data_IF_059448013208
#
_entry.id   IF_059448013208
#
_cell.length_a   1.000
_cell.length_b   1.000
_cell.length_c   1.000
_cell.angle_alpha   90.00
_cell.angle_beta   90.00
_cell.angle_gamma   90.00
#
_symmetry.space_group_name_H-M   'P 1'
#
loop_
_entity.id
_entity.type
_entity.pdbx_description
1 polymer ?
#
# COMPACT_ATOMS: atom_id res chain seq x y z
N UNK A 1 -22.81 -27.06 -44.53
CA UNK A 1 -23.59 -26.87 -43.59
C UNK A 1 -22.63 -26.52 -42.09
N UNK A 2 -21.19 -25.47 -42.53
CA UNK A 2 -20.54 -24.98 -41.47
C UNK A 2 -20.51 -24.14 -41.94
N UNK A 3 -20.89 -23.07 -42.72
CA UNK A 3 -20.67 -21.27 -42.53
C UNK A 3 -21.44 -20.31 -41.73
N UNK A 4 -22.14 -20.80 -40.69
CA UNK A 4 -22.75 -20.73 -39.92
C UNK A 4 -22.43 -19.85 -38.47
N UNK A 5 -20.75 -20.54 -37.84
CA UNK A 5 -20.13 -20.25 -36.89
C UNK A 5 -19.39 -19.20 -36.84
N UNK A 6 -19.18 -18.41 -37.85
CA UNK A 6 -17.89 -17.47 -37.98
C UNK A 6 -18.18 -16.01 -37.55
N UNK A 7 -19.43 -15.58 -37.43
CA UNK A 7 -19.90 -14.28 -37.42
C UNK A 7 -20.33 -13.93 -35.94
N UNK A 8 -20.38 -14.79 -35.01
CA UNK A 8 -20.66 -14.27 -33.64
C UNK A 8 -19.40 -13.96 -32.84
N UNK A 9 -18.06 -13.62 -33.26
CA UNK A 9 -17.44 -13.70 -32.61
C UNK A 9 -16.65 -12.53 -32.86
N UNK A 10 -17.40 -11.62 -33.37
CA UNK A 10 -17.19 -9.54 -33.21
C UNK A 10 -17.21 -9.22 -31.43
N UNK A 11 -16.12 -9.36 -30.55
CA UNK A 11 -16.43 -8.86 -29.30
C UNK A 11 -16.87 -7.48 -29.88
N UNK A 12 -18.12 -7.41 -28.76
CA UNK A 12 -19.29 -6.01 -28.55
C UNK A 12 -18.24 -4.83 -28.67
N UNK A 13 -17.94 -4.14 -29.72
CA UNK A 13 -17.03 -2.93 -29.33
C UNK A 13 -17.22 -1.70 -27.98
N UNK A 14 -18.10 -2.10 -28.00
CA UNK A 14 -18.20 -2.09 -26.15
C UNK A 14 -17.53 -2.06 -24.67
N UNK A 15 -17.84 -3.34 -25.24
CA UNK A 15 -16.73 -4.51 -23.90
C UNK A 15 -15.35 -3.73 -24.18
N UNK A 16 -15.02 -3.55 -25.43
CA UNK A 16 -13.30 -3.55 -25.86
C UNK A 16 -13.00 -2.45 -25.28
N UNK A 17 -13.77 -1.13 -25.28
CA UNK A 17 -13.59 -0.22 -25.03
C UNK A 17 -14.07 -0.09 -23.03
N UNK A 18 -14.64 -1.10 -22.79
CA UNK A 18 -14.10 -1.05 -21.22
C UNK A 18 -13.29 -1.36 -20.68
N UNK A 19 -13.03 -2.68 -21.71
CA UNK A 19 -11.56 -3.75 -21.12
C UNK A 19 -10.20 -2.21 -20.96
N UNK A 20 -10.35 -1.57 -22.21
CA UNK A 20 -9.58 -0.57 -22.41
C UNK A 20 -9.15 0.68 -21.56
N UNK A 21 -10.36 1.17 -20.99
CA UNK A 21 -10.69 1.60 -20.11
C UNK A 21 -10.13 1.24 -18.17
N UNK A 22 -9.82 0.19 -17.97
CA UNK A 22 -9.82 -0.96 -16.86
C UNK A 22 -8.75 -1.21 -17.18
N UNK A 23 -8.07 -1.06 -18.21
CA UNK A 23 -6.40 -1.33 -18.37
C UNK A 23 -5.77 0.01 -18.00
N UNK A 24 -6.23 1.10 -18.89
CA UNK A 24 -5.94 2.16 -18.05
C UNK A 24 -5.90 3.00 -16.85
N UNK A 25 -6.92 2.60 -16.26
CA UNK A 25 -6.87 2.78 -14.92
C UNK A 25 -6.38 1.83 -13.81
N UNK A 26 -6.28 0.71 -14.35
CA UNK A 26 -5.02 -0.22 -13.32
C UNK A 26 -3.91 0.07 -13.51
N UNK A 27 -3.16 0.41 -14.64
CA UNK A 27 -1.96 0.77 -14.83
C UNK A 27 -1.21 2.24 -14.19
N UNK A 28 -2.63 3.27 -14.27
CA UNK A 28 -2.90 4.49 -13.61
C UNK A 28 -2.17 4.43 -12.58
N UNK A 29 -3.27 3.47 -11.29
CA UNK A 29 -3.03 3.07 -9.88
C UNK A 29 -1.49 2.47 -9.62
N UNK A 30 -1.23 2.10 -10.47
CA UNK A 30 -0.23 0.62 -10.37
C UNK A 30 1.18 1.95 -10.25
N UNK A 31 1.02 2.62 -11.78
CA UNK A 31 2.31 3.10 -12.01
C UNK A 31 2.45 4.59 -11.00
N UNK A 32 1.42 4.99 -10.08
CA UNK A 32 1.27 5.44 -8.79
C UNK A 32 1.95 5.20 -7.55
N UNK A 33 1.66 4.16 -6.90
CA UNK A 33 2.06 2.99 -6.55
C UNK A 33 3.17 3.03 -6.21
N UNK A 34 3.89 2.27 -7.25
CA UNK A 34 5.41 2.01 -7.55
C UNK A 34 5.88 3.05 -7.50
N UNK A 35 5.69 4.50 -7.59
CA UNK A 35 6.66 6.03 -7.46
C UNK A 35 6.47 5.73 -5.86
N UNK A 36 5.28 5.60 -5.41
CA UNK A 36 4.93 6.21 -3.91
C UNK A 36 6.04 5.35 -3.07
N UNK A 37 5.89 3.88 -3.23
CA UNK A 37 7.15 2.74 -2.81
C UNK A 37 8.20 3.30 -2.93
N UNK A 38 8.61 3.41 -4.21
CA UNK A 38 10.33 4.12 -4.26
C UNK A 38 10.38 5.83 -3.98
N UNK A 39 9.78 6.54 -3.57
CA UNK A 39 9.92 7.88 -3.54
C UNK A 39 9.76 8.24 -1.84
N UNK A 40 8.96 7.42 -1.39
CA UNK A 40 9.23 7.86 0.14
C UNK A 40 10.13 7.19 0.92
N UNK A 41 10.32 6.31 0.98
CA UNK A 41 11.87 5.57 1.34
C UNK A 41 13.07 6.62 1.68
N UNK A 42 13.72 7.11 -0.06
CA UNK A 42 14.24 8.09 -0.16
C UNK A 42 13.99 9.30 0.30
N UNK A 43 12.75 10.17 0.13
CA UNK A 43 12.73 11.52 1.02
C UNK A 43 12.85 11.36 1.84
N UNK A 44 11.74 10.05 2.84
CA UNK A 44 12.38 10.32 4.57
C UNK A 44 13.71 9.76 4.90
N UNK A 45 14.53 8.92 4.76
CA UNK A 45 15.78 8.53 4.76
C UNK A 45 16.39 9.74 4.00
N UNK A 46 16.31 10.22 3.01
CA UNK A 46 17.53 11.66 2.65
C UNK A 46 17.02 12.50 3.32
N UNK A 47 16.12 13.10 3.88
CA UNK A 47 15.49 14.28 4.51
C UNK A 47 16.05 14.23 5.92
N UNK A 48 15.85 12.75 6.35
CA UNK A 48 16.64 12.66 8.14
C UNK A 48 17.83 13.14 8.27
N UNK A 49 18.68 12.23 7.08
CA UNK A 49 19.99 12.10 7.00
C UNK A 49 20.82 13.43 6.35
N UNK A 50 20.22 14.15 5.94
CA UNK A 50 20.53 15.72 5.73
C UNK A 50 20.44 16.49 7.09
N UNK A 51 19.43 16.19 7.79
CA UNK A 51 19.10 16.75 8.99
C UNK A 51 20.03 16.42 10.08
N UNK A 52 20.11 14.65 10.02
CA UNK A 52 21.10 14.20 11.33
C UNK A 52 22.64 14.60 11.25
N UNK A 53 23.09 14.95 9.58
CA UNK A 53 24.37 15.21 9.41
C UNK A 53 24.86 16.14 10.12
N UNK A 54 24.24 17.35 9.56
CA UNK A 54 24.37 19.01 10.23
C UNK A 54 24.38 19.11 11.51
N UNK A 55 23.10 17.96 12.45
CA UNK A 55 23.41 18.68 13.63
C UNK A 55 24.52 17.40 14.44
N UNK A 56 25.03 16.57 14.10
CA UNK A 56 25.96 15.56 14.08
C UNK A 56 26.97 16.37 14.22
N UNK A 57 27.73 17.25 12.91
CA UNK A 57 28.81 17.68 12.35
C UNK A 57 29.00 19.02 13.20
N UNK A 58 27.39 19.65 13.87
CA UNK A 58 27.75 21.24 13.62
C UNK A 58 26.91 21.34 15.63
N UNK A 59 27.99 21.39 16.62
CA UNK A 59 28.07 21.44 17.97
C UNK A 59 26.58 22.56 18.11
N UNK A 60 27.01 23.92 17.39
CA UNK A 60 25.74 25.11 17.55
C UNK A 60 24.81 24.95 17.13
N UNK A 61 25.15 24.76 15.48
CA UNK A 61 23.19 24.68 14.68
C UNK A 61 22.72 23.45 15.48
N UNK A 62 23.57 22.34 16.15
CA UNK A 62 22.16 21.00 17.07
C UNK A 62 21.90 21.65 18.10
N UNK A 63 22.16 23.06 18.51
CA UNK A 63 21.00 23.37 19.26
C UNK A 63 19.85 24.47 18.96
N UNK A 64 20.10 24.76 17.65
CA UNK A 64 19.21 25.32 16.76
C UNK A 64 17.89 24.43 16.50
N UNK A 65 18.47 23.21 15.79
CA UNK A 65 18.11 22.19 15.08
C UNK A 65 17.11 21.21 15.76
N UNK A 66 17.42 20.80 17.18
CA UNK A 66 17.03 20.25 18.18
C UNK A 66 15.86 20.22 18.17
N UNK A 67 14.87 21.36 18.54
CA UNK A 67 13.44 21.71 19.30
C UNK A 67 12.74 21.68 17.65
N UNK A 68 13.09 21.45 16.78
CA UNK A 68 12.55 20.68 15.01
C UNK A 68 12.45 19.47 14.92
N UNK A 69 13.01 18.77 15.13
CA UNK A 69 13.24 17.24 14.80
C UNK A 69 11.94 16.48 15.46
N UNK A 70 11.44 16.78 16.51
CA UNK A 70 10.82 16.55 17.27
C UNK A 70 9.15 16.96 16.41
N UNK A 71 8.74 17.62 15.67
CA UNK A 71 7.68 18.06 14.82
C UNK A 71 7.67 17.99 13.99
N UNK A 72 9.40 17.88 13.57
CA UNK A 72 8.87 17.49 12.05
C UNK A 72 8.85 15.67 12.44
N UNK A 73 9.40 14.80 13.02
CA UNK A 73 9.31 13.23 13.04
C UNK A 73 7.79 13.00 13.03
N UNK A 74 7.20 14.02 14.18
CA UNK A 74 5.65 13.94 13.99
C UNK A 74 4.45 14.18 12.68
N UNK A 75 5.02 15.45 11.96
CA UNK A 75 4.86 15.59 10.56
C UNK A 75 4.84 14.32 9.71
N UNK A 76 6.49 13.99 9.88
CA UNK A 76 6.67 12.35 8.88
C UNK A 76 6.17 11.65 9.16
N UNK A 77 5.98 11.29 10.67
CA UNK A 77 4.46 9.97 11.04
C UNK A 77 3.40 10.31 10.75
N UNK A 78 2.92 11.12 10.65
CA UNK A 78 1.46 11.73 10.07
C UNK A 78 1.30 11.16 8.80
N UNK A 79 2.14 11.95 7.72
CA UNK A 79 2.27 11.87 6.42
C UNK A 79 2.30 10.28 6.26
N UNK A 80 3.13 9.50 6.46
CA UNK A 80 3.78 8.00 6.54
C UNK A 80 2.15 6.93 6.61
N UNK A 81 1.85 7.72 8.17
CA UNK A 81 0.20 6.72 8.38
C UNK A 81 -0.87 6.92 7.42
N UNK A 82 -0.49 8.44 6.96
CA UNK A 82 -2.26 8.86 5.52
C UNK A 82 -1.89 7.89 4.30
N UNK A 83 -0.62 7.96 4.15
CA UNK A 83 -0.05 7.35 2.90
C UNK A 83 -0.03 5.88 2.75
N UNK A 84 0.22 5.12 4.19
CA UNK A 84 0.16 4.07 4.52
C UNK A 84 -1.55 3.47 4.47
N UNK A 85 -2.55 3.82 5.11
CA UNK A 85 -4.12 4.08 4.78
C UNK A 85 -4.31 3.95 3.52
N UNK A 86 -3.92 4.97 2.69
CA UNK A 86 -3.85 5.21 1.06
C UNK A 86 -3.64 3.79 0.48
N UNK A 87 -2.39 3.15 0.62
CA UNK A 87 -1.98 1.95 0.18
C UNK A 87 -2.92 1.07 0.58
N UNK A 88 -3.41 0.62 1.77
CA UNK A 88 -4.16 -0.21 1.69
C UNK A 88 -5.68 -0.36 0.93
N UNK A 89 -5.85 1.21 1.05
CA UNK A 89 -7.21 1.51 0.26
C UNK A 89 -6.85 0.92 -1.39
N UNK A 90 -6.13 1.49 -2.13
CA UNK A 90 -5.12 1.27 -2.99
C UNK A 90 -5.36 -0.75 -3.64
N UNK A 91 -4.71 -1.18 -2.60
CA UNK A 91 -4.48 -2.75 -2.71
C UNK A 91 -6.05 -3.29 -3.17
N UNK A 92 -7.16 -3.07 -2.30
CA UNK A 92 -8.13 -2.94 -2.16
C UNK A 92 -8.75 -2.89 -3.86
N UNK A 93 -8.52 -1.76 -3.86
CA UNK A 93 -9.05 -1.19 -5.50
C UNK A 93 -8.57 -1.90 -6.71
N UNK A 94 -7.12 -2.48 -6.37
CA UNK A 94 -6.32 -2.67 -7.65
C UNK A 94 -6.79 -4.22 -7.47
N UNK A 95 -7.29 -5.35 -6.66
CA UNK A 95 -7.72 -6.33 -6.63
C UNK A 95 -9.71 -6.34 -7.30
N UNK A 96 -10.45 -5.43 -6.92
CA UNK A 96 -11.59 -5.20 -7.33
C UNK A 96 -11.26 -4.97 -8.96
N UNK A 97 -10.56 -3.94 -9.46
CA UNK A 97 -10.48 -3.77 -11.09
C UNK A 97 -9.37 -5.37 -11.61
N UNK A 98 -9.01 -6.51 -10.75
CA UNK A 98 -8.58 -7.55 -11.42
C UNK A 98 -9.48 -8.34 -12.06
N UNK A 99 -10.50 -8.30 -10.78
CA UNK A 99 -11.82 -9.24 -10.71
C UNK A 99 -12.27 -8.67 -12.43
N UNK A 100 -12.69 -7.05 -12.45
CA UNK A 100 -13.61 -7.30 -13.25
C UNK A 100 -12.94 -7.32 -14.46
N UNK A 101 -11.41 -7.07 -14.41
CA UNK A 101 -10.45 -7.80 -15.69
C UNK A 101 -10.82 -9.16 -16.16
N UNK A 102 -10.71 -10.00 -15.07
CA UNK A 102 -10.94 -11.38 -15.60
C UNK A 102 -12.27 -11.61 -15.96
N UNK A 103 -13.37 -11.54 -15.35
CA UNK A 103 -14.93 -11.28 -15.49
C UNK A 103 -14.78 -10.96 -17.01
N UNK A 104 -14.47 -9.85 -17.74
CA UNK A 104 -14.38 -9.38 -19.13
C UNK A 104 -13.42 -9.90 -19.85
N UNK A 105 -12.57 -10.29 -19.62
CA UNK A 105 -11.58 -10.83 -20.53
C UNK A 105 -12.58 -12.50 -21.14
N UNK A 106 -13.15 -13.05 -19.79
CA UNK A 106 -14.07 -14.12 -19.90
C UNK A 106 -15.04 -13.79 -21.10
N UNK A 107 -15.80 -12.87 -21.02
CA UNK A 107 -16.92 -12.43 -22.04
C UNK A 107 -16.58 -11.80 -23.26
N UNK A 108 -15.24 -11.59 -23.03
CA UNK A 108 -14.69 -11.37 -24.92
C UNK A 108 -14.10 -12.72 -25.21
N UNK A 109 -13.47 -14.12 -24.28
CA UNK A 109 -13.30 -14.95 -24.90
C UNK A 109 -12.04 -14.85 -24.89
N UNK A 110 -11.14 -13.71 -24.63
CA UNK A 110 -9.54 -13.25 -24.56
C UNK A 110 -9.02 -13.86 -23.37
N UNK A 111 -7.74 -13.77 -23.35
CA UNK A 111 -6.45 -14.35 -22.31
C UNK A 111 -5.45 -13.62 -22.25
N UNK A 112 -6.02 -11.87 -21.69
CA UNK A 112 -5.45 -10.73 -21.39
C UNK A 112 -4.56 -11.03 -20.16
N UNK A 113 -4.47 -9.53 -19.74
CA UNK A 113 -3.06 -9.49 -18.56
C UNK A 113 -3.47 -9.87 -16.99
N UNK A 114 -4.77 -9.77 -17.03
CA UNK A 114 -5.85 -10.23 -15.82
C UNK A 114 -5.57 -11.90 -15.10
N UNK A 115 -5.33 -12.59 -16.44
CA UNK A 115 -6.24 -13.71 -16.40
C UNK A 115 -4.33 -14.55 -16.33
N UNK A 116 -3.43 -14.04 -16.91
CA UNK A 116 -1.81 -14.66 -17.02
C UNK A 116 -1.36 -13.91 -15.95
N UNK A 117 -1.47 -12.95 -15.24
CA UNK A 117 -0.98 -12.72 -14.08
C UNK A 117 0.34 -13.73 -13.38
N UNK A 118 1.56 -12.72 -13.29
CA UNK A 118 2.92 -13.73 -13.13
C UNK A 118 2.16 -14.04 -11.36
N UNK A 119 2.26 -14.98 -10.89
CA UNK A 119 2.17 -15.95 -9.88
C UNK A 119 3.06 -14.93 -8.81
N UNK A 120 2.96 -14.44 -7.10
CA UNK A 120 3.85 -14.09 -6.56
C UNK A 120 5.08 -15.03 -6.44
N UNK A 121 6.22 -15.01 -6.46
CA UNK A 121 7.31 -15.46 -6.31
C UNK A 121 7.17 -16.15 -4.55
N UNK A 122 7.25 -17.90 -4.68
CA UNK A 122 7.26 -18.09 -3.09
C UNK A 122 5.95 -17.74 -2.69
N UNK A 123 4.72 -17.32 -3.49
CA UNK A 123 3.44 -17.17 -2.64
C UNK A 123 3.55 -15.94 -1.88
N UNK A 124 4.02 -15.75 -1.33
CA UNK A 124 4.38 -14.23 -0.50
C UNK A 124 5.03 -13.02 -0.91
N UNK A 125 6.13 -13.25 -1.78
CA UNK A 125 6.75 -11.89 -2.07
C UNK A 125 5.74 -11.43 -3.09
N UNK A 126 4.68 -10.43 -3.06
CA UNK A 126 3.95 -9.54 -3.98
C UNK A 126 3.98 -7.94 -3.53
N UNK A 127 3.31 -7.25 -4.41
CA UNK A 127 2.95 -5.68 -3.90
C UNK A 127 2.53 -5.33 -2.41
N UNK A 128 1.40 -5.96 -1.94
CA UNK A 128 1.14 -5.60 -0.66
C UNK A 128 2.54 -6.26 0.96
N UNK A 129 2.80 -7.50 0.32
CA UNK A 129 4.34 -7.34 1.11
C UNK A 129 5.67 -6.28 0.87
N UNK A 130 5.23 -5.79 -0.23
CA UNK A 130 6.97 -4.98 -0.26
C UNK A 130 6.28 -3.71 0.65
N UNK A 131 4.80 -3.38 0.39
CA UNK A 131 4.26 -2.46 1.38
C UNK A 131 4.81 -2.37 2.85
N UNK A 132 3.98 -3.73 2.89
CA UNK A 132 3.59 -4.20 4.44
C UNK A 132 5.32 -3.95 5.34
N UNK A 133 6.11 -4.43 4.42
CA UNK A 133 7.95 -3.44 4.79
C UNK A 133 8.18 -2.09 4.95
N UNK A 134 7.93 -1.58 3.78
CA UNK A 134 8.61 -0.20 3.33
C UNK A 134 7.32 0.79 4.54
N UNK A 135 6.76 0.87 4.61
CA UNK A 135 5.56 1.79 5.17
C UNK A 135 5.94 1.57 7.02
N UNK A 136 5.67 0.25 7.63
CA UNK A 136 5.88 0.51 9.20
C UNK A 136 7.95 0.38 9.30
N UNK A 137 8.50 0.47 8.48
CA UNK A 137 9.87 0.75 8.54
C UNK A 137 9.92 2.22 8.26
N UNK A 138 9.49 2.90 8.21
CA UNK A 138 9.46 4.14 7.53
C UNK A 138 8.61 4.81 8.83
N UNK A 139 7.66 4.64 9.49
CA UNK A 139 6.96 4.92 10.64
C UNK A 139 7.72 4.37 12.14
N UNK A 140 8.44 3.73 11.62
CA UNK A 140 9.40 3.17 13.07
C UNK A 140 10.36 4.13 13.05
N UNK A 141 10.97 4.16 12.08
CA UNK A 141 12.41 5.31 11.84
C UNK A 141 11.56 7.20 12.45
N UNK A 142 10.74 7.50 12.01
CA UNK A 142 10.24 8.72 12.66
C UNK A 142 9.64 8.76 13.85
N UNK A 143 9.23 7.19 14.62
CA UNK A 143 8.61 7.33 16.02
C UNK A 143 10.21 7.00 16.67
N UNK A 144 11.26 6.58 15.99
CA UNK A 144 12.69 6.47 16.76
C UNK A 144 13.09 8.04 16.94
N UNK A 145 13.44 9.06 15.85
CA UNK A 145 13.36 10.39 15.48
C UNK A 145 12.47 11.27 16.80
N UNK A 146 11.02 10.63 16.66
CA UNK A 146 10.39 11.75 17.65
C UNK A 146 10.91 11.50 19.30
N UNK A 147 11.24 9.69 19.64
CA UNK A 147 12.06 9.67 20.69
C UNK A 147 13.10 9.94 21.18
N UNK A 148 13.75 9.64 20.83
CA UNK A 148 15.62 10.52 20.73
C UNK A 148 15.69 11.68 21.31
N UNK A 149 15.02 12.91 20.30
CA UNK A 149 15.32 14.13 20.49
C UNK A 149 14.95 14.83 21.62
N UNK A 150 13.73 14.47 22.17
CA UNK A 150 13.18 15.60 23.19
C UNK A 150 14.18 15.35 24.34
N UNK A 151 14.93 14.49 24.98
CA UNK A 151 15.71 13.75 25.61
C UNK A 151 17.11 15.38 26.19
N UNK A 152 17.30 15.36 27.34
CA UNK A 152 18.39 16.19 27.60
C UNK A 152 19.21 15.71 27.53
N UNK A 153 21.06 15.72 27.39
CA UNK A 153 22.17 15.08 27.35
C UNK A 153 22.66 14.86 28.02
N UNK A 154 22.15 14.53 29.53
CA UNK A 154 22.90 13.96 31.03
C UNK A 154 22.50 12.06 30.22
N UNK A 155 21.20 11.74 30.30
CA UNK A 155 21.29 10.37 29.84
C UNK A 155 20.51 9.96 28.81
N UNK A 156 21.75 10.06 28.06
CA UNK A 156 21.13 9.31 26.55
C UNK A 156 21.13 7.68 26.30
N UNK A 157 21.72 7.24 27.32
CA UNK A 157 22.18 5.97 27.06
C UNK A 157 20.57 4.90 27.27
N UNK A 158 19.70 5.27 28.26
CA UNK A 158 18.37 4.40 28.53
C UNK A 158 17.57 5.04 27.21
N UNK A 159 17.40 6.00 26.72
CA UNK A 159 16.60 6.62 26.16
C UNK A 159 16.54 6.10 24.55
N UNK A 160 17.70 5.63 24.22
CA UNK A 160 18.28 4.88 22.89
C UNK A 160 17.31 3.33 22.93
N UNK A 161 17.48 2.89 23.87
CA UNK A 161 17.47 1.71 23.73
C UNK A 161 15.51 1.78 24.32
N UNK A 162 14.75 2.80 25.03
CA UNK A 162 13.36 3.13 24.74
C UNK A 162 13.11 2.99 23.46
N UNK A 163 13.54 4.53 22.78
CA UNK A 163 12.99 4.97 21.33
C UNK A 163 13.77 3.24 20.16
N UNK A 164 14.58 2.48 20.97
CA UNK A 164 14.37 1.39 19.50
C UNK A 164 14.13 0.09 19.55
N UNK A 165 13.70 -0.08 21.21
CA UNK A 165 12.76 -1.15 21.41
C UNK A 165 11.34 -0.55 20.64
N UNK A 166 11.02 0.70 21.03
CA UNK A 166 10.12 1.24 20.36
C UNK A 166 9.57 1.09 18.96
N UNK A 167 10.41 1.60 18.41
CA UNK A 167 10.56 1.55 16.50
C UNK A 167 10.48 0.25 16.19
N UNK A 168 11.23 -0.78 17.08
CA UNK A 168 11.11 -2.04 16.73
C UNK A 168 9.40 -2.49 16.90
N UNK A 169 9.06 -2.45 17.67
CA UNK A 169 7.71 -3.12 18.15
C UNK A 169 6.92 -2.44 17.16
N UNK A 170 6.75 -0.74 16.85
CA UNK A 170 5.72 0.01 15.30
C UNK A 170 6.17 -0.72 14.25
N UNK A 171 7.32 -1.42 14.04
CA UNK A 171 7.66 -2.30 12.83
C UNK A 171 6.74 -3.56 12.29
N UNK A 172 7.20 -3.91 14.03
CA UNK A 172 6.99 -5.32 13.95
C UNK A 172 4.97 -5.79 13.89
N UNK A 173 4.51 -4.65 14.47
CA UNK A 173 3.11 -4.55 14.52
C UNK A 173 2.48 -4.44 12.99
N UNK A 174 3.03 -2.96 12.55
CA UNK A 174 2.78 -2.14 11.09
C UNK A 174 3.08 -3.45 10.33
N UNK A 175 4.03 -4.43 10.24
CA UNK A 175 4.24 -5.54 9.33
C UNK A 175 3.01 -6.75 9.44
N UNK A 176 3.22 -6.78 11.12
CA UNK A 176 1.95 -7.57 10.99
C UNK A 176 0.55 -7.37 10.64
N UNK A 177 0.07 -6.16 10.92
CA UNK A 177 -0.81 -5.63 10.36
C UNK A 177 -1.35 -6.17 8.42
N UNK A 178 -0.37 -5.59 8.40
CA UNK A 178 -0.25 -5.87 6.78
C UNK A 178 -0.05 -6.79 6.34
N UNK A 179 0.56 -7.93 6.90
CA UNK A 179 0.64 -9.32 6.72
C UNK A 179 -0.68 -10.09 6.79
N UNK A 180 -1.62 -9.86 7.75
CA UNK A 180 -2.87 -10.44 8.48
C UNK A 180 -3.83 -10.01 7.39
N UNK A 181 -3.87 -8.50 6.70
CA UNK A 181 -4.58 -7.62 5.82
C UNK A 181 -4.40 -8.76 4.65
N UNK A 182 -3.36 -8.57 4.08
CA UNK A 182 -2.98 -9.48 2.49
C UNK A 182 -3.86 -10.45 2.56
N UNK A 183 -3.47 -11.25 3.97
CA UNK A 183 -3.99 -12.81 3.82
C UNK A 183 -5.53 -13.08 4.25
N UNK A 184 -5.73 -12.44 4.36
CA UNK A 184 -7.69 -12.11 4.93
C UNK A 184 -8.07 -11.41 3.86
N UNK A 185 -7.71 -10.90 3.14
CA UNK A 185 -8.30 -10.16 1.86
C UNK A 185 -8.92 -10.96 1.05
N UNK A 186 -8.52 -12.34 0.65
CA UNK A 186 -9.31 -13.02 -0.09
C UNK A 186 -10.94 -13.41 0.46
N UNK A 187 -11.17 -13.72 1.95
CA UNK A 187 -12.04 -14.21 2.76
C UNK A 187 -12.96 -13.35 2.89
N UNK A 188 -12.27 -12.28 3.44
CA UNK A 188 -13.41 -10.73 3.50
C UNK A 188 -14.01 -10.53 2.38
N UNK A 189 -14.22 -10.57 0.79
CA UNK A 189 -14.86 -10.41 0.00
C UNK A 189 -15.78 -11.49 0.14
N UNK A 190 -15.03 -12.76 0.18
CA UNK A 190 -16.23 -13.69 0.28
C UNK A 190 -17.28 -13.95 1.59
N UNK A 191 -17.08 -13.13 2.42
CA UNK A 191 -17.89 -12.59 3.47
C UNK A 191 -18.97 -12.09 2.66
N UNK A 192 -18.38 -10.66 2.22
CA UNK A 192 -19.00 -9.14 2.04
C UNK A 192 -20.14 -9.68 0.82
N UNK A 193 -19.83 -10.49 -0.06
CA UNK A 193 -20.13 -11.14 -1.43
C UNK A 193 -21.37 -12.00 -0.77
N UNK A 194 -20.87 -12.36 0.42
CA UNK A 194 -22.52 -13.38 1.30
C UNK A 194 -23.10 -12.62 1.55
N UNK A 195 -22.72 -11.83 2.49
CA UNK A 195 -23.81 -11.02 3.67
C UNK A 195 -24.57 -9.59 2.21
N UNK A 196 -24.37 -8.75 1.78
CA UNK A 196 -24.28 -8.04 -0.03
C UNK A 196 -25.49 -9.03 -0.24
N UNK A 197 -25.31 -9.81 -1.00
CA UNK A 197 -26.25 -10.69 -2.10
C UNK A 197 -27.15 -10.84 -1.47
N UNK A 198 -27.53 -11.57 -0.24
CA UNK A 198 -28.78 -11.63 0.60
C UNK A 198 -29.44 -10.43 1.02
N UNK A 199 -29.00 -9.11 0.60
CA UNK A 199 -29.71 -7.88 0.54
C UNK A 199 -30.24 -7.63 -0.60
N UNK A 200 -29.49 -8.11 -1.98
CA UNK A 200 -30.10 -7.82 -2.91
C UNK A 200 -31.25 -8.37 -3.24
N UNK A 201 -30.96 -10.01 -3.48
CA UNK A 201 -32.03 -10.86 -3.46
C UNK A 201 -33.44 -10.26 -2.50
N UNK A 202 -33.22 -9.80 -1.49
CA UNK A 202 -34.52 -9.00 -0.54
C UNK A 202 -35.05 -8.42 -1.07
N UNK A 203 -34.41 -7.28 -1.76
CA UNK A 203 -35.29 -6.50 -2.80
C UNK A 203 -36.18 -6.10 -3.93
N UNK A 204 -35.60 -7.61 -4.59
CA UNK A 204 -36.56 -7.78 -5.79
C UNK A 204 -37.37 -9.00 -4.94
N UNK A 205 -37.67 -9.35 -4.40
CA UNK A 205 -39.15 -10.08 -3.33
C UNK A 205 -39.86 -9.24 -3.50
N UNK A 206 -39.40 -7.80 -2.99
CA UNK A 206 -40.88 -7.04 -2.73
C UNK A 206 -41.29 -5.79 -3.63
N UNK A 207 -40.66 -6.15 -5.03
CA UNK A 207 -41.35 -6.09 -6.72
C UNK A 207 -42.44 -6.54 -7.18
#
# INVERSE_FOLDING_TARGET
MVASLENDNKGNPDLIKVYDQLCLSYRAIDDFRAKLLGFLPLASAGGAFLLLSDVLVNPEKSKFAKPFLKPLGLFGFVVTLGLFFYEIYGIRKCHALIKAGIQLERKLGITGQFRKRPRSVLGLINEPFAAGVIYPAVLAGWMFLILVFPQSQSDQSPAIEVASTTASWVFVVGFLITLIYSLTLPHHEAVYNFLFKRRVDKSDECK
#
